data_IF_430832062732
#
_entry.id   IF_430832062732
#
_cell.length_a   1.000
_cell.length_b   1.000
_cell.length_c   1.000
_cell.angle_alpha   90.00
_cell.angle_beta   90.00
_cell.angle_gamma   90.00
#
_symmetry.space_group_name_H-M   'P 1'
#
loop_
_entity.id
_entity.type
_entity.pdbx_description
1 polymer ?
#
# COMPACT_ATOMS: atom_id res chain seq x y z
N UNK A 1 3.12 -17.48 -24.49
CA UNK A 1 3.96 -18.71 -23.80
C UNK A 1 3.11 -19.73 -23.17
N UNK A 2 3.37 -21.08 -23.41
CA UNK A 2 1.89 -21.89 -23.38
C UNK A 2 1.70 -22.32 -21.71
N UNK A 3 0.92 -22.12 -21.29
CA UNK A 3 0.61 -22.95 -19.81
C UNK A 3 -0.52 -23.54 -20.23
N UNK A 4 0.22 -24.97 -20.27
CA UNK A 4 -0.44 -26.45 -20.03
C UNK A 4 -1.56 -26.39 -18.98
N UNK A 5 -2.54 -26.32 -18.96
CA UNK A 5 -3.92 -26.72 -18.65
C UNK A 5 -3.62 -28.13 -18.07
N UNK A 6 -3.22 -28.72 -16.75
CA UNK A 6 -3.39 -30.12 -16.54
C UNK A 6 -4.66 -30.40 -15.97
N UNK A 7 -5.72 -30.50 -17.06
CA UNK A 7 -6.87 -31.39 -17.15
C UNK A 7 -6.53 -32.76 -16.73
N UNK A 8 -6.31 -33.54 -15.64
CA UNK A 8 -6.30 -35.39 -15.37
C UNK A 8 -6.47 -35.41 -13.68
N UNK A 9 -7.09 -36.52 -13.63
CA UNK A 9 -6.95 -37.10 -12.36
C UNK A 9 -8.26 -37.83 -11.86
N UNK A 10 -9.14 -38.38 -12.72
CA UNK A 10 -9.74 -39.94 -12.69
C UNK A 10 -10.51 -40.12 -11.11
N UNK A 11 -11.84 -39.93 -11.09
CA UNK A 11 -12.39 -40.22 -9.89
C UNK A 11 -13.05 -41.69 -10.09
N UNK A 12 -12.41 -42.70 -9.52
CA UNK A 12 -12.72 -44.16 -9.84
C UNK A 12 -14.05 -44.62 -9.40
N UNK A 13 -15.05 -44.86 -10.44
CA UNK A 13 -16.24 -44.85 -9.86
C UNK A 13 -16.40 -46.91 -9.76
N UNK A 14 -16.76 -47.36 -8.65
CA UNK A 14 -16.65 -48.74 -8.47
C UNK A 14 -17.90 -49.21 -8.34
N UNK A 15 -18.20 -50.51 -9.65
CA UNK A 15 -19.11 -50.84 -9.68
C UNK A 15 -19.65 -52.14 -9.22
N UNK A 16 -20.65 -52.61 -8.31
CA UNK A 16 -20.67 -53.99 -7.00
C UNK A 16 -21.24 -54.74 -7.90
N UNK A 17 -20.76 -56.50 -8.40
CA UNK A 17 -21.70 -56.73 -8.29
C UNK A 17 -21.42 -58.51 -7.07
N UNK A 18 -22.37 -59.10 -5.68
CA UNK A 18 -22.45 -59.28 -5.10
C UNK A 18 -23.24 -60.96 -5.22
N UNK A 19 -22.28 -61.83 -4.50
CA UNK A 19 -22.85 -63.37 -3.93
C UNK A 19 -22.51 -63.31 -2.45
N UNK A 20 -23.13 -64.01 -2.05
CA UNK A 20 -22.98 -65.05 -0.66
C UNK A 20 -22.22 -64.08 0.87
N UNK A 21 -22.98 -64.32 1.65
CA UNK A 21 -23.34 -63.80 3.19
C UNK A 21 -21.70 -63.78 3.44
N UNK A 22 -21.07 -64.28 3.32
CA UNK A 22 -19.28 -64.36 3.82
C UNK A 22 -18.80 -63.57 3.10
N UNK A 23 -19.14 -63.75 1.45
CA UNK A 23 -18.87 -62.64 0.61
C UNK A 23 -19.15 -60.63 0.81
N UNK A 24 -20.13 -60.86 1.43
CA UNK A 24 -20.91 -59.64 1.87
C UNK A 24 -19.77 -59.21 3.26
N UNK A 25 -19.33 -59.96 3.75
CA UNK A 25 -18.60 -59.12 5.18
C UNK A 25 -17.11 -58.63 4.76
N UNK A 26 -16.34 -59.40 4.09
CA UNK A 26 -15.36 -59.10 3.11
C UNK A 26 -15.14 -58.21 2.04
N UNK A 27 -15.86 -57.95 1.47
CA UNK A 27 -16.39 -57.32 0.42
C UNK A 27 -16.95 -55.90 0.98
N UNK A 28 -17.91 -55.85 2.11
CA UNK A 28 -17.65 -54.52 3.00
C UNK A 28 -16.38 -53.93 3.30
N UNK A 29 -15.86 -55.04 4.07
CA UNK A 29 -13.96 -54.24 4.53
C UNK A 29 -13.70 -53.66 3.61
N UNK A 30 -13.48 -54.66 2.12
CA UNK A 30 -12.55 -54.05 0.99
C UNK A 30 -13.12 -53.00 0.44
N UNK A 31 -14.71 -52.73 0.57
CA UNK A 31 -14.83 -51.37 0.04
C UNK A 31 -14.40 -49.95 1.68
N UNK A 32 -14.77 -50.46 2.31
CA UNK A 32 -14.29 -49.63 3.70
C UNK A 32 -12.70 -49.44 3.46
N UNK A 33 -12.18 -50.19 3.04
CA UNK A 33 -10.67 -50.15 3.10
C UNK A 33 -9.89 -49.10 1.49
N UNK A 34 -10.60 -49.40 0.58
CA UNK A 34 -10.61 -48.42 -0.56
C UNK A 34 -11.02 -47.43 0.32
N UNK A 35 -11.85 -46.80 0.70
CA UNK A 35 -12.78 -45.75 0.90
C UNK A 35 -12.07 -44.77 1.72
N UNK A 36 -10.93 -45.85 2.66
CA UNK A 36 -10.04 -45.21 3.35
C UNK A 36 -8.57 -45.26 3.19
N UNK A 37 -8.13 -45.99 1.67
CA UNK A 37 -7.43 -45.47 0.93
C UNK A 37 -7.30 -44.11 -0.13
N UNK A 38 -8.43 -43.81 -0.34
CA UNK A 38 -8.50 -42.90 -1.09
C UNK A 38 -8.94 -41.88 -0.31
N UNK A 39 -8.90 -41.33 1.23
CA UNK A 39 -8.43 -40.29 1.82
C UNK A 39 -7.35 -40.26 2.37
N UNK A 40 -6.18 -41.24 2.38
CA UNK A 40 -5.41 -41.11 2.53
C UNK A 40 -4.18 -40.02 1.65
N UNK A 41 -4.64 -40.69 0.31
CA UNK A 41 -3.91 -40.01 -1.16
C UNK A 41 -4.40 -38.46 -0.99
N UNK A 42 -5.68 -37.96 -0.81
CA UNK A 42 -6.14 -36.88 -0.52
C UNK A 42 -5.18 -36.48 0.67
N UNK A 43 -5.25 -36.70 1.43
CA UNK A 43 -4.28 -35.95 2.98
C UNK A 43 -2.90 -36.03 2.56
N UNK A 44 -2.14 -37.26 2.14
CA UNK A 44 -0.66 -37.04 1.74
C UNK A 44 -0.38 -36.42 0.56
N UNK A 45 -1.51 -35.84 -0.51
CA UNK A 45 -1.21 -35.00 -1.34
C UNK A 45 -1.32 -33.71 -1.12
N UNK A 46 -2.33 -33.67 -0.72
CA UNK A 46 -2.55 -31.93 0.11
C UNK A 46 -1.72 -31.88 1.03
N UNK A 47 -1.06 -32.26 2.44
CA UNK A 47 0.01 -32.51 3.17
C UNK A 47 0.93 -31.85 2.39
N UNK A 48 1.69 -32.43 0.96
CA UNK A 48 2.72 -32.55 0.57
C UNK A 48 2.42 -31.41 -0.31
N UNK A 49 1.90 -30.57 -0.40
CA UNK A 49 1.60 -29.61 -1.70
C UNK A 49 1.26 -28.09 -0.64
N UNK A 50 2.76 -27.60 -0.37
CA UNK A 50 2.76 -26.57 0.54
C UNK A 50 2.60 -24.87 -0.57
N UNK A 51 2.73 -25.37 -2.03
CA UNK A 51 3.37 -24.32 -2.99
C UNK A 51 2.31 -23.51 -3.19
N UNK A 52 2.84 -22.13 -3.19
CA UNK A 52 2.01 -21.22 -3.26
C UNK A 52 0.48 -21.83 -4.91
N UNK A 53 -0.76 -21.42 -4.63
CA UNK A 53 -1.37 -21.93 -5.56
C UNK A 53 -3.02 -20.86 -5.76
N UNK A 54 -3.61 -20.90 -6.61
CA UNK A 54 -4.60 -20.03 -7.04
C UNK A 54 -5.64 -20.54 -6.20
N UNK A 55 -6.81 -19.68 -6.14
CA UNK A 55 -8.18 -19.75 -5.69
C UNK A 55 -9.09 -20.39 -6.21
N UNK A 56 -9.08 -21.14 -7.36
CA UNK A 56 -9.44 -22.61 -7.95
C UNK A 56 -9.12 -23.41 -7.47
N UNK A 57 -7.43 -23.83 -7.55
CA UNK A 57 -6.75 -24.96 -7.04
C UNK A 57 -7.15 -25.16 -5.60
N UNK A 58 -7.07 -24.28 -4.55
CA UNK A 58 -7.32 -24.19 -3.64
C UNK A 58 -9.09 -24.84 -3.10
N UNK A 59 -9.69 -24.20 -3.61
CA UNK A 59 -11.33 -24.16 -4.00
C UNK A 59 -11.47 -26.07 -4.66
N UNK A 60 -10.67 -26.42 -5.21
CA UNK A 60 -10.53 -27.73 -5.95
C UNK A 60 -10.14 -28.46 -4.76
N UNK A 61 -9.14 -28.02 -3.98
CA UNK A 61 -8.74 -28.85 -2.73
C UNK A 61 -10.19 -29.50 -1.85
N UNK A 62 -10.17 -28.54 -1.08
CA UNK A 62 -11.53 -28.10 -0.30
C UNK A 62 -12.42 -29.32 -0.80
N UNK A 63 -12.99 -29.08 -2.02
CA UNK A 63 -14.16 -29.80 -2.66
C UNK A 63 -13.77 -31.47 -2.41
N UNK A 64 -12.64 -31.85 -3.01
CA UNK A 64 -12.05 -33.29 -2.57
C UNK A 64 -11.82 -32.99 -1.19
N UNK A 65 -11.63 -32.11 -0.38
CA UNK A 65 -11.46 -32.83 1.48
C UNK A 65 -13.16 -33.39 1.90
N UNK A 66 -13.65 -32.40 0.86
CA UNK A 66 -15.81 -32.84 1.52
C UNK A 66 -15.99 -33.85 0.72
N UNK A 67 -15.54 -34.32 -0.21
CA UNK A 67 -15.71 -35.82 -0.36
C UNK A 67 -15.22 -36.52 0.12
N UNK A 68 -14.14 -36.45 0.63
CA UNK A 68 -13.41 -37.41 1.48
C UNK A 68 -13.83 -37.75 2.56
N UNK A 69 -14.34 -36.42 3.20
CA UNK A 69 -15.23 -36.48 4.79
C UNK A 69 -16.40 -36.67 4.78
N UNK A 70 -17.15 -36.87 3.68
CA UNK A 70 -18.75 -37.52 3.37
C UNK A 70 -18.59 -38.81 3.08
N UNK A 71 -17.40 -38.94 2.33
CA UNK A 71 -17.00 -40.68 1.84
C UNK A 71 -16.66 -41.51 3.56
N UNK A 72 -15.99 -40.93 3.95
CA UNK A 72 -15.61 -41.59 5.70
C UNK A 72 -16.65 -41.58 6.66
N UNK A 73 -17.78 -40.48 6.45
CA UNK A 73 -19.08 -40.67 7.01
C UNK A 73 -19.68 -41.83 7.06
N UNK A 74 -20.13 -42.23 6.02
CA UNK A 74 -20.47 -43.75 5.66
C UNK A 74 -19.97 -44.70 6.24
N UNK A 75 -19.10 -44.77 6.57
CA UNK A 75 -18.22 -46.38 7.44
C UNK A 75 -18.68 -45.79 8.77
N UNK A 76 -19.61 -47.23 9.05
CA UNK A 76 -20.78 -47.20 10.22
C UNK A 76 -20.25 -47.83 11.26
N UNK A 77 -20.31 -46.92 12.85
CA UNK A 77 -19.57 -47.42 14.14
C UNK A 77 -19.48 -49.31 14.87
N UNK A 78 -20.53 -49.95 13.85
CA UNK A 78 -20.22 -51.28 13.88
C UNK A 78 -18.79 -52.22 13.26
N UNK A 79 -18.39 -51.32 12.38
CA UNK A 79 -17.18 -51.37 11.50
C UNK A 79 -15.87 -51.91 12.64
N UNK A 80 -16.02 -52.05 14.09
CA UNK A 80 -15.10 -52.05 14.69
C UNK A 80 -13.42 -50.85 14.35
N UNK A 81 -12.34 -51.61 14.06
CA UNK A 81 -10.85 -51.08 13.74
C UNK A 81 -11.33 -50.27 12.59
N UNK A 82 -12.12 -50.04 11.36
CA UNK A 82 -12.27 -49.71 10.31
C UNK A 82 -12.63 -48.33 10.53
N UNK A 83 -13.83 -48.45 11.80
CA UNK A 83 -14.56 -47.08 12.25
C UNK A 83 -13.38 -46.14 12.67
N UNK A 84 -12.65 -46.75 13.51
CA UNK A 84 -11.42 -46.26 14.26
C UNK A 84 -10.97 -45.02 13.29
N UNK A 85 -9.96 -45.80 12.14
CA UNK A 85 -9.33 -45.52 11.29
C UNK A 85 -10.00 -44.57 10.35
N UNK A 86 -11.26 -44.49 10.06
CA UNK A 86 -12.08 -43.71 10.01
C UNK A 86 -11.77 -42.20 10.50
N UNK A 87 -12.61 -42.48 11.77
CA UNK A 87 -12.14 -41.51 12.75
C UNK A 87 -11.35 -40.52 12.77
N UNK A 88 -10.19 -41.87 12.97
CA UNK A 88 -8.97 -40.58 12.84
C UNK A 88 -8.54 -40.02 11.74
N UNK A 89 -8.79 -40.71 10.46
CA UNK A 89 -8.52 -39.64 8.88
C UNK A 89 -9.40 -38.74 8.77
N UNK A 90 -10.71 -38.97 9.58
CA UNK A 90 -11.66 -37.72 9.50
C UNK A 90 -11.47 -36.57 10.27
N UNK A 91 -10.30 -36.66 11.42
CA UNK A 91 -9.98 -35.56 12.23
C UNK A 91 -9.08 -34.99 11.69
N UNK A 92 -8.18 -35.95 10.99
CA UNK A 92 -6.92 -34.92 10.03
C UNK A 92 -7.53 -34.17 8.61
N UNK A 93 -8.51 -35.20 7.77
CA UNK A 93 -8.94 -34.01 6.82
C UNK A 93 -9.97 -32.70 7.34
N UNK A 94 -10.77 -32.49 8.73
CA UNK A 94 -11.01 -31.27 9.04
C UNK A 94 -9.80 -30.79 9.64
N UNK A 95 -8.44 -31.00 9.88
CA UNK A 95 -7.66 -30.05 10.81
C UNK A 95 -7.20 -29.63 9.10
N UNK A 96 -7.03 -29.94 8.49
CA UNK A 96 -6.57 -30.01 6.11
C UNK A 96 -7.81 -28.78 6.24
N UNK A 97 -8.86 -28.91 6.33
CA UNK A 97 -10.22 -28.21 5.84
C UNK A 97 -10.22 -26.61 6.64
N UNK A 98 -9.85 -26.77 8.06
CA UNK A 98 -9.82 -25.28 8.23
C UNK A 98 -8.55 -24.46 8.07
N UNK A 99 -7.53 -25.28 8.00
CA UNK A 99 -6.09 -24.98 7.56
C UNK A 99 -6.26 -24.14 6.01
N UNK A 100 -7.00 -24.98 5.02
CA UNK A 100 -7.17 -24.82 3.53
C UNK A 100 -8.37 -23.58 3.21
N UNK A 101 -9.34 -23.48 4.44
CA UNK A 101 -10.47 -22.40 4.53
C UNK A 101 -9.42 -21.00 4.50
N UNK A 102 -8.79 -21.10 5.95
CA UNK A 102 -8.16 -19.82 6.33
C UNK A 102 -6.68 -19.75 5.14
N UNK A 103 -6.34 -20.16 4.16
CA UNK A 103 -5.56 -19.90 2.89
C UNK A 103 -6.31 -19.60 1.97
N UNK A 104 -7.26 -19.51 1.71
CA UNK A 104 -8.38 -19.59 0.85
C UNK A 104 -8.90 -17.79 1.23
N UNK A 105 -9.02 -17.93 2.33
CA UNK A 105 -9.38 -16.34 2.60
C UNK A 105 -8.38 -15.40 2.78
N UNK A 106 -7.32 -15.76 3.07
CA UNK A 106 -5.93 -15.04 2.82
C UNK A 106 -5.54 -14.70 1.37
N UNK A 107 -6.03 -15.52 0.43
CA UNK A 107 -5.47 -15.71 -1.23
C UNK A 107 -7.02 -14.67 -1.85
N UNK A 108 -7.93 -14.19 -1.53
CA UNK A 108 -8.88 -13.54 -1.84
C UNK A 108 -8.29 -11.96 -1.18
N UNK A 109 -8.17 -12.02 0.13
CA UNK A 109 -7.86 -11.11 0.38
C UNK A 109 -6.43 -10.59 -0.23
N UNK A 110 -5.88 -10.63 -0.33
CA UNK A 110 -4.37 -10.96 -1.36
C UNK A 110 -4.81 -10.22 -2.82
N UNK A 111 -5.64 -11.05 -3.00
CA UNK A 111 -6.49 -10.46 -4.55
C UNK A 111 -6.94 -9.27 -4.60
N UNK A 112 -8.22 -9.21 -3.49
CA UNK A 112 -9.01 -8.08 -3.39
C UNK A 112 -8.22 -6.16 -2.96
N UNK A 113 -6.81 -6.67 -2.22
CA UNK A 113 -6.10 -5.46 -2.09
C UNK A 113 -5.35 -5.23 -2.94
N UNK A 114 -4.63 -6.56 -3.77
CA UNK A 114 -3.47 -6.24 -4.97
C UNK A 114 -4.20 -5.46 -5.99
N UNK A 115 -6.01 -5.75 -6.56
CA UNK A 115 -6.70 -4.73 -6.98
C UNK A 115 -7.10 -3.43 -6.30
N UNK A 116 -7.29 -3.40 -4.86
CA UNK A 116 -7.66 -2.06 -4.58
C UNK A 116 -6.29 -0.87 -4.85
N UNK A 117 -4.89 -1.63 -4.84
CA UNK A 117 -3.63 -0.80 -5.32
C UNK A 117 -3.45 -0.68 -6.26
N UNK A 118 -3.94 -1.43 -7.38
CA UNK A 118 -3.47 -1.02 -8.80
C UNK A 118 -4.64 0.08 -9.15
N UNK A 119 -5.51 0.10 -8.43
CA UNK A 119 -6.65 0.79 -9.25
C UNK A 119 -6.48 2.18 -8.25
N UNK A 120 -5.57 2.41 -7.08
CA UNK A 120 -5.61 3.38 -6.42
C UNK A 120 -3.99 4.21 -7.30
N UNK A 121 -3.11 2.79 -7.48
CA UNK A 121 -2.19 3.47 -8.37
C UNK A 121 -2.53 4.45 -9.45
N UNK A 122 -3.35 3.84 -10.54
CA UNK A 122 -3.77 4.10 -11.58
C UNK A 122 -4.36 5.27 -11.58
N UNK A 123 -5.25 5.71 -10.69
CA UNK A 123 -6.24 6.71 -10.24
C UNK A 123 -4.99 8.20 -10.21
N UNK A 124 -3.81 7.62 -9.19
CA UNK A 124 -3.11 8.63 -8.84
C UNK A 124 -1.99 9.36 -10.02
N UNK A 125 -1.46 8.01 -10.83
CA UNK A 125 -0.56 8.47 -12.33
C UNK A 125 -1.83 9.59 -13.27
N UNK A 126 -3.24 8.79 -13.18
CA UNK A 126 -3.57 10.13 -14.09
C UNK A 126 -3.75 11.01 -13.52
N UNK A 127 -4.19 11.40 -12.28
CA UNK A 127 -4.29 12.65 -11.67
C UNK A 127 -2.71 13.34 -12.26
N UNK A 128 -1.72 13.10 -11.71
CA UNK A 128 -0.39 13.33 -11.93
C UNK A 128 -0.08 13.76 -13.18
N UNK A 129 -0.41 12.73 -14.32
CA UNK A 129 -0.06 13.33 -15.95
C UNK A 129 -1.43 14.27 -16.31
N UNK A 130 -2.52 14.62 -15.73
CA UNK A 130 -3.52 15.26 -16.06
C UNK A 130 -2.72 16.69 -16.32
N UNK A 131 -2.50 17.03 -14.67
CA UNK A 131 -2.15 18.72 -14.92
C UNK A 131 -0.83 18.73 -13.75
N UNK A 132 -0.29 19.96 -14.14
CA UNK A 132 0.45 20.74 -12.80
C UNK A 132 -0.06 20.35 -11.36
N UNK A 133 0.23 19.63 -10.96
CA UNK A 133 -0.20 19.03 -9.67
C UNK A 133 0.05 20.68 -8.71
N UNK A 134 -0.67 21.23 -7.93
CA UNK A 134 0.00 22.29 -6.54
C UNK A 134 0.73 21.55 -5.60
N UNK A 135 1.67 22.30 -4.83
CA UNK A 135 2.06 21.71 -3.62
C UNK A 135 1.54 20.54 -2.43
N UNK A 136 -0.15 21.16 -2.28
CA UNK A 136 -0.70 20.76 -1.59
C UNK A 136 -1.70 19.10 -2.31
N UNK A 137 -1.63 19.28 -3.70
CA UNK A 137 -1.84 18.01 -4.16
C UNK A 137 -1.16 16.80 -4.68
N UNK A 138 0.37 17.15 -4.63
CA UNK A 138 1.62 16.35 -4.47
C UNK A 138 1.53 15.55 -3.13
N UNK A 139 1.14 16.65 -1.78
CA UNK A 139 0.99 15.90 -0.85
C UNK A 139 0.07 14.81 -0.45
N UNK A 140 -0.78 15.10 -0.85
CA UNK A 140 -2.78 14.32 -0.76
C UNK A 140 -2.02 12.91 -1.82
N UNK A 141 -1.27 13.23 -3.41
CA UNK A 141 -0.89 11.71 -3.78
C UNK A 141 0.01 11.17 -2.94
N UNK A 142 1.23 11.94 -2.43
CA UNK A 142 2.14 10.96 -1.53
C UNK A 142 1.43 9.72 -0.88
N UNK A 143 0.49 10.34 0.28
CA UNK A 143 0.09 10.12 1.03
C UNK A 143 -0.87 8.87 0.69
N UNK A 144 -1.31 8.80 -0.71
CA UNK A 144 -2.41 7.64 -1.32
C UNK A 144 -1.22 6.95 -1.78
N UNK A 145 0.28 6.60 -2.14
CA UNK A 145 1.31 6.16 -2.67
C UNK A 145 1.48 5.37 -1.42
N UNK A 146 1.26 6.23 -0.02
CA UNK A 146 1.70 5.15 1.22
C UNK A 146 1.04 4.31 1.38
N UNK A 147 -0.25 4.49 1.11
CA UNK A 147 -1.90 3.38 1.53
C UNK A 147 -1.55 2.37 0.30
N UNK A 148 -1.05 2.99 -1.04
CA UNK A 148 -1.04 1.77 -2.07
C UNK A 148 0.03 1.12 -1.64
N UNK A 149 1.75 1.09 -1.38
CA UNK A 149 2.57 0.37 -0.56
C UNK A 149 2.04 -0.44 0.49
N UNK A 150 1.86 0.22 1.47
CA UNK A 150 1.46 -0.53 2.42
C UNK A 150 0.30 -1.88 2.47
N UNK A 151 -0.47 -1.35 1.66
CA UNK A 151 -1.73 -2.68 1.13
C UNK A 151 -0.73 -3.63 0.29
N UNK A 152 0.42 -3.62 0.18
CA UNK A 152 1.63 -4.52 -0.89
C UNK A 152 2.20 -5.48 0.11
N UNK A 153 2.42 -4.64 1.07
CA UNK A 153 3.63 -4.82 2.03
C UNK A 153 3.33 -5.76 2.81
N UNK A 154 1.30 -5.53 3.31
CA UNK A 154 0.78 -6.41 4.37
C UNK A 154 0.68 -8.10 3.69
N UNK A 155 1.02 -7.91 2.32
CA UNK A 155 0.14 -9.14 1.83
C UNK A 155 0.93 -10.62 2.35
N UNK A 156 0.44 -11.93 2.38
CA UNK A 156 1.14 -13.22 2.97
C UNK A 156 1.87 -13.05 1.10
N UNK A 157 3.14 -13.22 1.99
CA UNK A 157 4.37 -14.29 1.04
C UNK A 157 4.13 -15.28 0.14
N UNK A 158 3.06 -16.04 0.99
CA UNK A 158 2.82 -17.36 0.28
C UNK A 158 1.24 -17.63 -0.57
N UNK A 159 1.50 -16.14 -0.81
CA UNK A 159 -0.02 -16.37 -2.02
C UNK A 159 0.46 -16.67 -3.55
N UNK A 160 -0.87 -16.94 -4.20
CA UNK A 160 -0.63 -17.09 -5.20
C UNK A 160 -0.15 -15.69 -6.35
N UNK A 161 -0.21 -14.78 -5.93
CA UNK A 161 0.12 -13.37 -6.66
C UNK A 161 1.15 -12.57 -6.23
N UNK A 162 1.93 -13.39 -5.13
CA UNK A 162 3.33 -12.92 -4.79
C UNK A 162 4.47 -12.20 -5.25
N UNK A 163 4.45 -12.70 -6.79
CA UNK A 163 5.78 -12.53 -7.92
C UNK A 163 4.77 -11.40 -7.87
N UNK A 164 4.00 -11.03 -8.39
CA UNK A 164 3.27 -9.62 -8.97
C UNK A 164 2.73 -9.00 -8.29
N UNK A 165 2.63 -8.96 -6.57
CA UNK A 165 3.00 -7.91 -5.66
C UNK A 165 4.23 -7.75 -5.66
N UNK A 166 5.29 -8.25 -5.70
CA UNK A 166 6.84 -7.84 -5.52
C UNK A 166 6.60 -6.94 -6.28
N UNK A 167 6.41 -7.45 -7.82
CA UNK A 167 7.06 -6.47 -8.94
C UNK A 167 6.62 -4.78 -9.08
N UNK A 168 5.10 -5.11 -8.29
CA UNK A 168 3.92 -4.10 -8.65
C UNK A 168 4.54 -3.39 -7.10
N UNK A 169 4.89 -3.28 -6.12
CA UNK A 169 5.79 -3.13 -5.00
C UNK A 169 6.83 -1.97 -5.45
N UNK A 170 8.21 -2.84 -6.33
CA UNK A 170 9.06 -2.03 -6.90
C UNK A 170 8.52 -1.20 -8.00
N UNK A 171 7.64 -1.09 -8.87
CA UNK A 171 7.41 -0.62 -9.97
C UNK A 171 6.44 0.97 -9.03
N UNK A 172 5.90 0.21 -8.08
CA UNK A 172 4.72 1.96 -7.51
C UNK A 172 5.91 2.72 -6.59
N UNK A 173 6.76 1.86 -6.02
CA UNK A 173 8.23 2.84 -4.78
C UNK A 173 8.12 3.24 -5.88
N UNK A 174 9.07 3.24 -7.11
CA UNK A 174 9.80 4.41 -7.75
C UNK A 174 8.60 5.16 -8.22
N UNK A 175 7.17 4.66 -9.09
CA UNK A 175 6.61 5.93 -8.97
C UNK A 175 6.39 7.14 -7.89
N UNK A 176 6.13 6.36 -6.79
CA UNK A 176 6.31 7.37 -5.60
C UNK A 176 7.67 8.02 -5.18
N UNK A 177 8.77 7.40 -5.72
CA UNK A 177 9.93 8.11 -5.61
C UNK A 177 9.65 9.58 -6.01
N UNK A 178 9.29 8.89 -8.02
CA UNK A 178 9.58 10.15 -8.78
C UNK A 178 8.26 11.75 -8.18
N UNK A 179 7.30 11.16 -7.87
CA UNK A 179 6.24 11.77 -7.10
C UNK A 179 6.81 12.64 -5.87
N UNK A 180 7.69 12.14 -5.34
CA UNK A 180 8.54 12.77 -4.17
C UNK A 180 9.47 13.72 -4.40
N UNK A 181 10.22 13.55 -5.66
CA UNK A 181 11.16 14.54 -5.70
C UNK A 181 10.24 15.51 -6.41
N UNK A 182 9.69 15.27 -7.25
CA UNK A 182 8.84 16.40 -8.18
C UNK A 182 8.03 17.07 -6.52
N UNK A 183 7.44 16.52 -5.43
CA UNK A 183 7.18 17.43 -4.63
C UNK A 183 7.97 18.54 -4.06
N UNK A 184 9.68 17.50 -3.51
CA UNK A 184 10.27 18.34 -2.80
C UNK A 184 10.84 19.75 -4.02
N UNK A 185 10.93 19.41 -5.18
CA UNK A 185 11.46 20.72 -6.07
C UNK A 185 10.69 21.84 -5.97
N UNK A 186 9.05 21.49 -5.37
CA UNK A 186 8.09 22.80 -5.64
C UNK A 186 8.21 23.15 -3.89
N UNK A 187 8.53 22.35 -3.29
CA UNK A 187 8.72 23.08 -2.08
C UNK A 187 9.76 23.88 -1.86
N UNK A 188 10.99 23.51 -2.44
CA UNK A 188 12.40 23.93 -2.40
C UNK A 188 12.27 25.82 -3.84
N UNK A 189 11.46 25.26 -4.38
CA UNK A 189 11.10 26.48 -5.10
C UNK A 189 10.11 27.45 -4.53
N UNK A 190 8.76 27.25 -4.03
CA UNK A 190 7.51 27.86 -3.20
C UNK A 190 8.79 28.92 -2.00
N UNK A 191 9.77 27.95 -1.54
CA UNK A 191 10.39 28.62 -0.59
C UNK A 191 11.59 29.67 -0.77
N UNK A 192 11.90 29.18 -2.10
CA UNK A 192 12.89 30.38 -2.21
C UNK A 192 12.24 31.77 -2.66
N UNK A 193 11.26 31.44 -3.35
CA UNK A 193 9.96 32.84 -3.99
C UNK A 193 9.82 33.46 -2.74
N UNK A 194 9.50 32.90 -1.62
CA UNK A 194 8.78 33.16 -0.35
C UNK A 194 10.31 34.45 0.37
N UNK A 195 11.25 33.83 0.18
CA UNK A 195 12.19 34.41 0.76
C UNK A 195 13.19 35.90 0.02
N UNK A 196 12.95 35.61 -1.25
CA UNK A 196 12.49 36.47 -2.35
C UNK A 196 11.82 37.83 -2.03
N UNK A 197 10.96 37.43 -2.01
CA UNK A 197 9.56 38.77 -1.74
C UNK A 197 10.04 39.28 -0.02
N UNK A 198 10.15 38.32 1.04
CA UNK A 198 10.51 38.90 2.06
C UNK A 198 11.92 39.70 1.93
N UNK A 199 13.22 39.53 1.14
CA UNK A 199 14.00 40.08 0.93
C UNK A 199 13.35 41.52 0.26
N UNK A 200 12.93 41.55 -0.63
CA UNK A 200 12.53 42.56 -1.34
C UNK A 200 11.33 43.70 -0.57
N UNK A 201 11.10 42.98 0.43
CA UNK A 201 10.01 43.80 1.62
C UNK A 201 10.67 44.42 2.29
N UNK A 202 11.80 43.84 2.94
CA UNK A 202 13.09 44.24 3.81
C UNK A 202 13.72 45.39 3.29
N UNK A 203 14.17 45.11 1.62
CA UNK A 203 14.83 46.42 0.92
C UNK A 203 14.19 47.68 0.51
N UNK A 204 13.20 47.37 0.61
CA UNK A 204 12.26 48.73 0.15
C UNK A 204 11.69 49.48 1.19
N UNK A 205 11.72 48.65 2.70
CA UNK A 205 11.72 49.36 4.16
C UNK A 205 13.04 50.19 4.54
N UNK A 206 13.86 49.82 4.33
CA UNK A 206 15.63 50.07 4.46
C UNK A 206 15.38 50.95 3.58
N UNK A 207 15.30 51.32 2.23
CA UNK A 207 14.94 52.56 1.50
C UNK A 207 14.13 53.55 2.18
N UNK A 208 12.84 53.37 2.73
CA UNK A 208 12.21 54.12 2.92
C UNK A 208 12.47 55.05 3.82
N UNK A 209 13.22 54.18 5.07
CA UNK A 209 14.04 54.60 6.40
C UNK A 209 15.04 55.51 5.74
N UNK A 210 15.80 55.00 5.10
CA UNK A 210 16.95 55.96 4.33
C UNK A 210 16.31 57.46 3.76
N UNK A 211 14.93 57.13 3.13
CA UNK A 211 14.64 58.30 2.65
C UNK A 211 14.27 59.20 4.11
N UNK A 212 13.31 58.96 4.75
CA UNK A 212 13.10 59.23 5.73
C UNK A 212 14.05 60.38 6.89
N UNK A 213 15.69 59.65 7.18
CA UNK A 213 16.47 59.87 7.46
C UNK A 213 17.31 61.32 6.79
N UNK A 214 17.27 61.08 5.38
CA UNK A 214 17.78 61.91 4.18
C UNK A 214 16.86 63.58 4.89
N UNK A 215 15.49 63.32 4.46
CA UNK A 215 14.58 63.99 5.09
C UNK A 215 15.01 64.93 6.34
N UNK A 216 15.45 64.51 7.27
CA UNK A 216 14.96 64.88 8.36
C UNK A 216 16.70 65.84 8.27
N UNK A 217 17.60 65.00 7.92
CA UNK A 217 19.12 65.84 7.57
C UNK A 217 18.56 66.53 7.07
N UNK A 218 18.23 67.01 5.45
CA UNK A 218 17.57 68.10 4.82
C UNK A 218 17.53 69.54 5.45
N UNK A 219 15.82 68.90 6.92
CA UNK A 219 15.26 69.58 7.27
C UNK A 219 16.31 70.55 8.35
N UNK A 220 17.19 69.79 9.15
CA UNK A 220 18.52 70.11 9.81
C UNK A 220 18.67 71.02 9.48
N UNK A 221 19.74 70.99 8.67
CA UNK A 221 20.46 71.89 7.62
C UNK A 221 19.74 72.62 7.38
N UNK A 222 18.52 72.91 6.52
CA UNK A 222 17.53 74.31 6.27
C UNK A 222 17.76 75.01 7.51
N UNK A 223 17.00 74.38 8.46
CA UNK A 223 16.96 75.04 10.47
C UNK A 223 18.46 75.68 10.39
N UNK A 224 19.37 75.01 10.14
CA UNK A 224 20.75 75.69 10.74
C UNK A 224 21.12 76.66 9.77
N UNK A 225 21.02 76.78 8.45
CA UNK A 225 20.99 77.95 7.57
C UNK A 225 20.19 78.89 8.04
N UNK A 226 18.71 79.04 8.51
CA UNK A 226 18.09 79.67 8.88
C UNK A 226 18.64 80.17 10.61
N UNK A 227 19.14 79.65 11.20
CA UNK A 227 19.42 80.16 12.21
C UNK A 227 20.59 81.19 11.84
N UNK A 228 21.22 80.77 11.16
CA UNK A 228 22.76 81.13 11.04
C UNK A 228 22.79 82.62 10.15
N UNK A 229 21.20 82.60 9.35
CA UNK A 229 21.18 84.14 8.91
C UNK A 229 20.46 85.13 9.97
N UNK A 230 20.08 84.30 10.65
CA UNK A 230 19.32 85.16 12.25
C UNK A 230 20.59 85.72 12.56
N UNK A 231 21.51 84.96 12.97
CA UNK A 231 22.84 85.59 13.40
C UNK A 231 22.95 86.38 12.82
N UNK A 232 23.26 86.57 11.98
CA UNK A 232 24.18 87.25 10.91
C UNK A 232 23.32 88.86 11.23
N UNK A 233 22.23 88.56 11.22
CA UNK A 233 21.29 89.89 10.88
C UNK A 233 21.42 90.87 12.50
N UNK A 234 21.28 89.78 13.24
CA UNK A 234 21.61 90.74 14.43
C UNK A 234 23.01 90.98 14.94
N UNK A 235 23.77 90.29 14.54
CA UNK A 235 25.23 90.55 14.31
C UNK A 235 25.31 92.25 13.83
N UNK A 236 24.70 92.63 12.48
CA UNK A 236 24.60 93.41 11.88
C UNK A 236 23.77 94.57 12.60
N UNK A 237 22.72 94.08 12.79
CA UNK A 237 21.75 95.19 13.53
C UNK A 237 22.76 95.74 15.18
N UNK A 238 23.13 94.93 15.32
CA UNK A 238 24.51 95.31 16.68
C UNK A 238 25.72 95.85 16.66
N UNK A 239 26.15 96.12 15.51
CA UNK A 239 27.39 96.74 15.46
C UNK A 239 27.48 98.01 14.21
N UNK A 240 26.80 99.17 14.24
CA UNK A 240 26.72 100.26 13.45
C UNK A 240 28.02 100.23 13.44
N UNK A 241 28.76 99.95 12.21
CA UNK A 241 30.54 100.58 11.85
C UNK A 241 30.48 102.22 11.70
N UNK A 242 31.21 102.70 12.83
CA UNK A 242 31.85 104.18 13.34
C UNK A 242 32.55 104.20 11.86
N UNK A 243 31.85 104.46 10.72
CA UNK A 243 32.87 105.24 9.44
C UNK A 243 32.71 106.79 9.85
N UNK A 244 34.29 107.57 10.54
CA UNK A 244 34.58 108.52 10.49
C UNK A 244 35.74 108.65 9.72
N UNK A 245 35.63 109.07 8.76
CA UNK A 245 36.31 110.33 8.19
C UNK A 245 36.33 110.66 6.78
#
# INVERSE_FOLDING_TARGET
>A
MNSKIIVLGSVATVAVVVTSWFGWTTYQRSVYEGLLASAEEITTKISSDNAPASLDVLSARQKNIDVAISTLNKIPPSSGDIYRKAQERWNKLKELDAQLTQRIENEKLALSSFEKAKSLHEEIVKEYNSRNLSLEELRVSLARYQEVIFLLEKLPADTSIAAEVNKALKDFSKSNDTMLTAYRNKESAAREVAERQRQQEADKQRQHELRMLERQAQLEIQKSMVESAGRRSEAMINNPVRFWE
#
